data_IF_119191167752
#
_entry.id   IF_119191167752
#
_cell.length_a   1.000
_cell.length_b   1.000
_cell.length_c   1.000
_cell.angle_alpha   90.00
_cell.angle_beta   90.00
_cell.angle_gamma   90.00
#
_symmetry.space_group_name_H-M   'P 1'
#
loop_
_entity.id
_entity.type
_entity.pdbx_description
1 polymer ?
#
# COMPACT_ATOMS: atom_id res chain seq x y z
N UNK A 1 17.80 -22.64 -35.38
CA UNK A 1 16.68 -22.11 -35.43
C UNK A 1 15.90 -23.20 -36.88
N UNK A 2 15.46 -23.87 -36.45
CA UNK A 2 14.75 -24.49 -37.52
C UNK A 2 13.67 -23.57 -38.34
N UNK A 3 13.63 -24.18 -39.81
CA UNK A 3 13.13 -22.94 -41.03
C UNK A 3 11.37 -23.80 -40.52
N UNK A 4 10.75 -24.53 -39.27
CA UNK A 4 9.78 -24.81 -39.40
C UNK A 4 8.30 -23.67 -38.99
N UNK A 5 8.91 -22.80 -38.65
CA UNK A 5 8.31 -21.18 -38.84
C UNK A 5 7.45 -20.93 -39.79
N UNK A 6 7.72 -20.92 -41.09
CA UNK A 6 7.32 -20.70 -41.97
C UNK A 6 5.75 -20.35 -42.28
N UNK A 7 5.19 -21.92 -41.73
CA UNK A 7 3.79 -22.39 -42.19
C UNK A 7 2.62 -21.90 -41.04
N UNK A 8 3.44 -22.24 -39.93
CA UNK A 8 2.47 -22.13 -38.77
C UNK A 8 1.46 -21.01 -38.89
N UNK A 9 0.26 -20.96 -38.42
CA UNK A 9 -0.90 -20.34 -39.01
C UNK A 9 -1.41 -20.35 -37.59
N UNK A 10 -2.34 -19.08 -36.98
CA UNK A 10 -3.22 -18.90 -36.35
C UNK A 10 -4.44 -18.70 -37.20
N UNK A 11 -5.46 -19.86 -36.96
CA UNK A 11 -6.90 -20.21 -37.37
C UNK A 11 -7.67 -19.08 -36.60
N UNK A 12 -7.38 -18.98 -35.75
CA UNK A 12 -8.84 -18.03 -34.77
C UNK A 12 -8.05 -17.90 -33.20
N UNK A 13 -9.14 -17.03 -32.90
CA UNK A 13 -8.71 -16.23 -31.69
C UNK A 13 -10.11 -15.75 -30.98
N UNK A 14 -10.41 -16.83 -29.89
CA UNK A 14 -11.86 -17.20 -29.14
C UNK A 14 -11.69 -16.42 -27.80
N UNK A 15 -12.74 -16.37 -26.98
CA UNK A 15 -12.85 -16.02 -25.38
C UNK A 15 -14.33 -16.90 -25.39
N UNK A 16 -14.11 -18.21 -24.72
CA UNK A 16 -15.25 -18.66 -24.46
C UNK A 16 -15.99 -17.95 -23.55
N UNK A 17 -17.73 -18.18 -23.30
CA UNK A 17 -18.06 -17.97 -22.49
C UNK A 17 -18.06 -16.74 -21.95
N UNK A 18 -17.50 -15.53 -22.72
CA UNK A 18 -17.15 -14.45 -22.14
C UNK A 18 -16.29 -14.72 -20.79
N UNK A 19 -15.78 -15.76 -20.82
CA UNK A 19 -14.65 -15.96 -18.99
C UNK A 19 -13.36 -14.98 -19.74
N UNK A 20 -12.37 -15.56 -18.99
CA UNK A 20 -10.76 -14.58 -18.35
C UNK A 20 -10.11 -15.60 -19.26
N UNK A 21 -10.51 -16.49 -20.60
CA UNK A 21 -10.00 -17.50 -21.04
C UNK A 21 -9.86 -17.13 -22.58
N UNK A 22 -8.43 -16.71 -22.87
CA UNK A 22 -8.18 -16.81 -24.30
C UNK A 22 -7.57 -18.29 -25.18
N UNK A 23 -8.69 -19.00 -26.13
CA UNK A 23 -8.32 -19.64 -26.88
C UNK A 23 -7.45 -19.56 -28.37
N UNK A 24 -6.26 -19.81 -28.88
CA UNK A 24 -5.74 -19.32 -30.16
C UNK A 24 -6.09 -20.97 -30.74
N UNK A 25 -6.66 -21.06 -32.07
CA UNK A 25 -5.91 -22.83 -32.66
C UNK A 25 -5.20 -22.27 -33.58
N UNK A 26 -3.88 -23.05 -33.66
CA UNK A 26 -2.51 -23.27 -34.60
C UNK A 26 -3.09 -24.26 -35.17
N UNK A 27 -2.28 -24.00 -36.67
CA UNK A 27 -2.16 -24.83 -37.75
C UNK A 27 -0.36 -25.19 -37.62
N UNK A 28 0.18 -26.33 -37.91
CA UNK A 28 1.08 -26.93 -38.36
C UNK A 28 1.51 -28.07 -38.78
N UNK A 29 2.53 -28.23 -39.76
CA UNK A 29 3.10 -29.21 -40.25
C UNK A 29 3.57 -29.96 -39.58
N UNK A 30 3.55 -31.16 -39.28
CA UNK A 30 4.18 -31.93 -38.60
C UNK A 30 5.69 -32.63 -39.25
N UNK A 31 6.21 -33.33 -38.57
CA UNK A 31 7.35 -34.28 -38.97
C UNK A 31 7.14 -34.30 -40.68
N UNK A 32 6.29 -35.26 -40.85
CA UNK A 32 5.92 -36.11 -41.60
C UNK A 32 5.18 -35.13 -43.19
N UNK A 33 5.04 -34.15 -42.48
CA UNK A 33 4.23 -32.47 -43.53
C UNK A 33 2.88 -32.70 -43.89
N UNK A 34 2.43 -33.62 -42.36
CA UNK A 34 0.73 -33.62 -42.31
C UNK A 34 -0.15 -31.91 -41.87
N UNK A 35 -1.02 -31.90 -41.67
CA UNK A 35 -1.27 -30.45 -41.38
C UNK A 35 -2.08 -31.14 -40.07
N UNK A 36 -1.57 -30.68 -38.67
CA UNK A 36 -1.96 -30.90 -37.52
C UNK A 36 -2.20 -29.69 -36.96
N UNK A 37 -3.57 -29.82 -35.84
CA UNK A 37 -4.17 -28.53 -35.33
C UNK A 37 -3.75 -28.86 -33.98
N UNK A 38 -3.74 -27.47 -33.44
CA UNK A 38 -3.44 -27.75 -32.09
C UNK A 38 -3.67 -26.37 -31.28
N UNK A 39 -4.13 -26.02 -30.02
CA UNK A 39 -4.59 -25.13 -29.04
C UNK A 39 -3.66 -24.88 -28.39
N UNK A 40 -3.65 -23.46 -28.23
CA UNK A 40 -3.23 -22.77 -26.98
C UNK A 40 -4.18 -21.88 -26.25
N UNK A 41 -4.17 -22.36 -24.88
CA UNK A 41 -5.32 -21.83 -23.96
C UNK A 41 -4.65 -21.20 -22.73
N UNK A 42 -5.20 -19.80 -22.90
CA UNK A 42 -4.23 -18.82 -22.15
C UNK A 42 -5.29 -18.64 -20.62
N UNK A 43 -5.27 -18.78 -20.10
CA UNK A 43 -6.33 -18.20 -18.54
C UNK A 43 -5.68 -17.19 -17.84
N UNK A 44 -6.82 -16.34 -17.66
CA UNK A 44 -6.25 -14.93 -17.23
C UNK A 44 -6.35 -14.92 -15.78
N UNK A 45 -6.69 -15.47 -14.51
CA UNK A 45 -7.48 -15.71 -13.51
C UNK A 45 -6.24 -15.60 -12.09
N UNK A 46 -5.39 -14.25 -12.12
CA UNK A 46 -4.67 -14.35 -11.11
C UNK A 46 -3.74 -14.62 -10.77
N UNK A 47 -3.30 -15.46 -9.58
CA UNK A 47 -2.38 -16.94 -8.82
C UNK A 47 -2.95 -17.75 -9.69
N UNK A 48 -3.82 -17.83 -10.05
CA UNK A 48 -4.34 -19.49 -10.52
C UNK A 48 -3.96 -18.95 -12.59
N UNK A 49 -3.51 -18.13 -12.71
CA UNK A 49 -3.58 -17.73 -14.35
C UNK A 49 -2.57 -18.95 -14.81
N UNK A 50 -2.48 -19.54 -15.98
CA UNK A 50 -2.13 -20.60 -16.91
C UNK A 50 -2.12 -20.11 -18.16
N UNK A 51 -0.71 -21.19 -18.81
CA UNK A 51 -0.69 -20.94 -20.03
C UNK A 51 -0.95 -22.71 -20.56
N UNK A 52 -1.61 -23.06 -21.07
CA UNK A 52 -1.72 -24.96 -21.43
C UNK A 52 -1.94 -24.73 -22.99
N UNK A 53 -1.17 -25.98 -23.37
CA UNK A 53 -0.72 -26.45 -24.64
C UNK A 53 -1.49 -27.21 -25.01
N UNK A 54 -2.41 -27.69 -26.09
CA UNK A 54 -3.13 -28.94 -26.00
C UNK A 54 -3.27 -29.64 -27.52
N UNK A 55 -3.08 -31.01 -27.97
CA UNK A 55 -3.74 -31.61 -28.71
C UNK A 55 -4.99 -31.20 -29.98
N UNK A 56 -5.75 -31.16 -30.59
CA UNK A 56 -6.96 -31.14 -31.41
C UNK A 56 -7.83 -31.70 -30.62
N UNK A 57 -7.63 -32.62 -29.94
CA UNK A 57 -8.83 -33.69 -29.21
C UNK A 57 -8.80 -33.11 -27.27
N UNK A 58 -7.80 -31.80 -27.35
CA UNK A 58 -7.62 -31.50 -26.19
C UNK A 58 -7.09 -31.93 -25.22
N UNK A 59 -6.21 -32.89 -25.36
CA UNK A 59 -5.31 -33.40 -24.80
C UNK A 59 -3.82 -32.73 -24.39
N UNK A 60 -3.83 -32.51 -23.26
CA UNK A 60 -2.53 -31.32 -22.64
C UNK A 60 -0.93 -32.34 -23.15
N UNK A 61 -0.46 -30.98 -24.31
CA UNK A 61 0.55 -31.44 -24.18
C UNK A 61 1.83 -31.25 -23.16
N UNK A 62 1.44 -29.66 -23.19
CA UNK A 62 2.54 -29.31 -21.56
C UNK A 62 1.58 -27.77 -21.04
N UNK A 63 1.88 -27.21 -19.81
CA UNK A 63 1.36 -25.98 -19.36
C UNK A 63 2.53 -25.79 -18.51
N UNK A 64 2.57 -24.25 -18.24
CA UNK A 64 3.24 -23.31 -17.43
C UNK A 64 3.09 -24.10 -15.97
N UNK A 65 2.06 -24.45 -15.77
CA UNK A 65 2.21 -24.73 -14.04
C UNK A 65 1.27 -26.00 -14.56
N UNK A 66 2.23 -27.04 -13.60
CA UNK A 66 1.51 -28.32 -13.68
C UNK A 66 0.48 -28.42 -12.07
N UNK A 67 -0.63 -28.84 -12.33
CA UNK A 67 -1.67 -28.77 -11.37
C UNK A 67 -2.13 -29.89 -11.31
N UNK A 68 -1.55 -31.45 -10.13
CA UNK A 68 -2.44 -32.28 -9.78
C UNK A 68 -3.27 -32.48 -8.75
N UNK A 69 -3.58 -33.60 -8.28
CA UNK A 69 -5.39 -33.57 -7.21
C UNK A 69 -4.60 -33.06 -6.10
N UNK A 70 -2.95 -33.27 -5.72
CA UNK A 70 -2.83 -32.77 -4.23
C UNK A 70 -2.57 -31.31 -4.07
N UNK A 71 -2.78 -30.64 -5.15
CA UNK A 71 -2.82 -29.18 -5.69
C UNK A 71 -4.07 -28.66 -5.64
N UNK A 72 -4.82 -29.02 -6.82
CA UNK A 72 -6.43 -29.20 -6.38
C UNK A 72 -7.38 -30.13 -6.73
N UNK A 73 -8.19 -30.17 -6.11
CA UNK A 73 -9.50 -30.84 -6.22
C UNK A 73 -10.11 -31.01 -6.67
N UNK A 74 -10.36 -30.04 -7.82
CA UNK A 74 -11.01 -29.47 -8.77
C UNK A 74 -10.89 -30.07 -9.67
N UNK A 75 -9.54 -29.63 -10.30
CA UNK A 75 -9.34 -30.26 -12.05
C UNK A 75 -8.02 -30.56 -11.33
N UNK A 76 -7.07 -31.58 -12.99
CA UNK A 76 -5.82 -31.70 -13.24
C UNK A 76 -5.63 -31.10 -14.15
N UNK A 77 -4.04 -30.00 -13.89
CA UNK A 77 -3.79 -29.77 -15.48
C UNK A 77 -2.46 -30.23 -15.36
N UNK A 78 -2.08 -31.70 -16.07
CA UNK A 78 -1.28 -32.38 -16.44
C UNK A 78 -0.87 -32.75 -17.89
N UNK A 79 0.28 -33.16 -18.38
CA UNK A 79 0.81 -33.59 -19.43
C UNK A 79 -0.35 -35.06 -19.66
N UNK A 80 -0.75 -35.19 -20.65
CA UNK A 80 -1.52 -36.48 -21.11
C UNK A 80 -3.03 -36.18 -20.57
N UNK A 81 -3.47 -35.85 -19.71
CA UNK A 81 -4.66 -35.23 -19.47
C UNK A 81 -5.90 -34.73 -20.27
N UNK A 82 -6.78 -35.04 -20.45
CA UNK A 82 -7.49 -33.81 -21.53
C UNK A 82 -8.54 -32.25 -20.34
N UNK A 83 -7.71 -31.68 -20.78
CA UNK A 83 -8.19 -29.96 -20.61
C UNK A 83 -9.50 -29.74 -20.29
N UNK A 84 -10.22 -29.68 -19.33
CA UNK A 84 -11.21 -29.07 -18.39
C UNK A 84 -11.10 -28.19 -18.33
N UNK A 85 -12.24 -27.04 -18.58
CA UNK A 85 -12.76 -25.74 -18.07
C UNK A 85 -12.12 -25.25 -16.85
N UNK A 86 -12.02 -24.23 -16.15
CA UNK A 86 -11.91 -23.90 -14.73
C UNK A 86 -13.95 -24.22 -14.37
N UNK A 87 -13.75 -24.25 -13.23
CA UNK A 87 -15.29 -24.40 -12.79
C UNK A 87 -15.93 -23.16 -12.98
N UNK A 88 -16.68 -22.72 -13.87
CA UNK A 88 -17.68 -21.58 -14.28
C UNK A 88 -18.71 -20.91 -12.71
N UNK A 89 -18.25 -20.05 -12.43
CA UNK A 89 -19.23 -19.44 -11.41
C UNK A 89 -20.41 -19.38 -11.51
N UNK A 90 -21.52 -19.25 -10.72
CA UNK A 90 -22.89 -19.73 -11.45
C UNK A 90 -23.32 -18.43 -11.55
N UNK A 91 -22.68 -18.01 -12.56
CA UNK A 91 -22.93 -16.74 -13.52
C UNK A 91 -23.38 -16.77 -15.17
N UNK A 92 -24.70 -16.15 -15.36
CA UNK A 92 -24.78 -16.14 -16.96
C UNK A 92 -23.87 -15.69 -17.63
N UNK A 93 -24.12 -15.52 -18.63
CA UNK A 93 -23.25 -14.70 -20.11
C UNK A 93 -24.48 -13.70 -20.49
N UNK A 94 -23.93 -12.32 -20.10
CA UNK A 94 -24.42 -10.87 -20.11
C UNK A 94 -25.17 -11.20 -21.43
N UNK A 95 -24.70 -11.92 -22.80
CA UNK A 95 -24.88 -11.38 -23.76
C UNK A 95 -26.39 -12.46 -24.35
N UNK A 96 -26.36 -13.27 -23.64
CA UNK A 96 -27.55 -14.07 -23.75
C UNK A 96 -28.65 -14.17 -22.95
N UNK A 97 -28.52 -13.17 -21.91
CA UNK A 97 -29.93 -13.01 -21.33
C UNK A 97 -30.85 -11.91 -21.69
N UNK A 98 -31.99 -12.26 -21.49
CA UNK A 98 -33.03 -11.46 -21.83
C UNK A 98 -33.42 -10.02 -21.10
N UNK A 99 -34.73 -9.74 -20.96
CA UNK A 99 -35.31 -8.21 -19.99
C UNK A 99 -35.88 -9.60 -18.85
N UNK A 100 -36.26 -10.54 -19.37
CA UNK A 100 -36.81 -11.42 -18.05
C UNK A 100 -35.93 -12.32 -16.93
N UNK A 101 -34.72 -12.84 -17.68
CA UNK A 101 -33.42 -13.22 -17.13
C UNK A 101 -33.11 -11.99 -15.85
N UNK A 102 -32.95 -10.99 -16.35
CA UNK A 102 -32.31 -9.43 -15.57
C UNK A 102 -33.39 -9.58 -14.36
N UNK A 103 -34.75 -9.11 -14.75
CA UNK A 103 -35.53 -8.85 -13.57
C UNK A 103 -35.97 -9.58 -12.86
N UNK A 104 -35.95 -11.04 -12.88
CA UNK A 104 -36.36 -12.23 -12.08
C UNK A 104 -35.66 -13.22 -11.51
N UNK A 105 -34.46 -13.01 -12.27
CA UNK A 105 -32.61 -13.55 -11.36
C UNK A 105 -32.02 -12.38 -10.97
N UNK A 106 -31.50 -11.58 -11.51
CA UNK A 106 -30.68 -10.17 -11.32
C UNK A 106 -31.02 -9.77 -10.21
N UNK A 107 -32.01 -8.56 -10.47
CA UNK A 107 -33.23 -7.93 -9.78
C UNK A 107 -33.27 -8.53 -8.28
N UNK A 108 -33.79 -9.84 -8.49
CA UNK A 108 -34.56 -10.42 -7.36
C UNK A 108 -33.25 -10.99 -5.94
N UNK A 109 -31.73 -11.08 -6.27
CA UNK A 109 -30.87 -11.14 -5.29
C UNK A 109 -30.90 -10.07 -4.29
N UNK A 110 -31.35 -10.47 -2.80
CA UNK A 110 -31.43 -9.60 -1.56
C UNK A 110 -29.70 -8.60 -1.70
N UNK A 111 -29.36 -7.87 -2.33
CA UNK A 111 -27.96 -7.34 -2.42
C UNK A 111 -27.85 -6.03 -3.03
N UNK A 112 -27.23 -5.29 -2.59
CA UNK A 112 -27.38 -3.87 -3.10
C UNK A 112 -27.10 -4.05 -4.82
N UNK A 113 -27.86 -3.09 -5.99
CA UNK A 113 -28.16 -3.51 -7.26
C UNK A 113 -26.80 -3.50 -8.19
N UNK A 114 -25.74 -2.86 -7.77
CA UNK A 114 -24.42 -3.24 -8.36
C UNK A 114 -23.66 -4.77 -7.83
N UNK A 115 -23.79 -5.28 -6.92
CA UNK A 115 -23.37 -6.51 -6.29
C UNK A 115 -24.36 -7.43 -7.47
N UNK A 116 -25.62 -7.30 -7.22
CA UNK A 116 -26.46 -8.41 -7.85
C UNK A 116 -26.51 -8.31 -9.09
N UNK A 117 -25.53 -7.21 -9.75
CA UNK A 117 -25.62 -7.43 -11.46
C UNK A 117 -24.34 -7.84 -11.58
N UNK A 118 -22.85 -7.44 -10.93
CA UNK A 118 -21.19 -8.03 -11.40
C UNK A 118 -21.44 -9.90 -10.71
N UNK A 119 -22.35 -10.01 -9.79
CA UNK A 119 -22.43 -11.52 -9.18
C UNK A 119 -23.27 -12.36 -10.21
N UNK A 120 -24.16 -11.59 -10.92
CA UNK A 120 -25.14 -12.82 -11.53
C UNK A 120 -24.54 -13.17 -12.84
N UNK A 121 -23.78 -12.26 -13.46
CA UNK A 121 -23.35 -12.17 -15.16
C UNK A 121 -21.86 -12.25 -15.03
N UNK A 122 -21.29 -13.17 -16.32
CA UNK A 122 -20.22 -12.98 -16.00
C UNK A 122 -19.38 -11.86 -16.77
N UNK A 123 -18.23 -11.51 -16.85
CA UNK A 123 -16.91 -10.24 -17.43
C UNK A 123 -17.53 -9.11 -16.87
N UNK A 124 -18.42 -9.23 -16.19
CA UNK A 124 -19.06 -7.92 -15.82
C UNK A 124 -18.10 -7.19 -14.31
N UNK A 125 -17.50 -6.39 -14.22
CA UNK A 125 -16.45 -6.23 -13.05
C UNK A 125 -17.49 -4.97 -11.99
N UNK A 126 -17.32 -4.66 -10.91
CA UNK A 126 -17.93 -3.78 -10.13
C UNK A 126 -18.10 -2.56 -10.79
N UNK A 127 -16.80 -1.80 -11.18
CA UNK A 127 -17.12 -0.74 -12.09
C UNK A 127 -17.77 -0.67 -13.21
N UNK A 128 -18.01 -1.53 -14.05
CA UNK A 128 -19.25 -1.95 -15.15
C UNK A 128 -20.39 -1.29 -14.28
N UNK A 129 -20.85 -2.43 -13.56
CA UNK A 129 -22.03 -2.11 -12.87
C UNK A 129 -22.39 -1.16 -11.73
N UNK A 130 -21.44 -0.04 -11.44
CA UNK A 130 -21.43 1.26 -11.24
C UNK A 130 -21.79 2.09 -12.66
N UNK A 131 -21.22 1.58 -13.80
CA UNK A 131 -21.80 2.48 -14.77
C UNK A 131 -22.95 2.50 -15.30
N UNK A 132 -23.51 1.00 -15.26
CA UNK A 132 -24.64 0.23 -15.68
C UNK A 132 -25.23 1.52 -14.41
N UNK A 133 -25.31 1.47 -13.44
CA UNK A 133 -26.38 1.84 -12.23
C UNK A 133 -26.21 3.53 -12.79
N UNK A 134 -25.16 4.25 -12.86
CA UNK A 134 -25.06 5.61 -13.31
C UNK A 134 -25.91 6.20 -14.40
N UNK A 135 -25.33 5.34 -15.48
CA UNK A 135 -26.25 5.81 -16.69
C UNK A 135 -27.94 5.08 -16.71
N UNK A 136 -27.80 5.03 -15.36
CA UNK A 136 -29.93 4.56 -15.41
C UNK A 136 -30.70 5.60 -14.34
N UNK A 137 -29.48 6.27 -13.62
CA UNK A 137 -29.47 7.17 -12.52
C UNK A 137 -29.93 6.42 -11.28
N UNK A 138 -30.06 5.25 -11.17
CA UNK A 138 -30.20 4.68 -10.01
C UNK A 138 -28.92 4.46 -8.72
N UNK A 139 -29.08 4.77 -7.66
CA UNK A 139 -28.09 4.45 -6.91
C UNK A 139 -27.87 2.96 -6.60
N UNK A 140 -26.46 2.80 -7.01
CA UNK A 140 -25.58 0.99 -7.02
C UNK A 140 -25.62 0.74 -5.90
N UNK A 141 -25.51 1.53 -4.74
CA UNK A 141 -25.94 1.20 -3.42
C UNK A 141 -27.25 0.89 -2.64
N UNK A 142 -28.47 1.09 -3.25
CA UNK A 142 -29.50 0.67 -2.69
C UNK A 142 -29.96 -0.35 -2.58
N UNK A 143 -30.96 -1.21 -2.12
CA UNK A 143 -30.87 -3.03 -1.93
C UNK A 143 -32.02 -2.65 -3.14
N UNK A 144 -31.55 -3.61 -4.15
CA UNK A 144 -32.55 -4.30 -5.38
C UNK A 144 -34.08 -4.60 -4.91
N UNK A 145 -34.30 -4.32 -3.66
CA UNK A 145 -36.01 -4.63 -3.43
C UNK A 145 -36.54 -3.43 -3.22
N UNK A 146 -35.77 -2.37 -2.95
CA UNK A 146 -36.07 -0.96 -2.99
C UNK A 146 -36.62 -0.31 -4.51
N UNK A 147 -36.11 -0.69 -5.21
CA UNK A 147 -36.52 -0.24 -6.69
C UNK A 147 -37.94 -0.21 -7.29
N UNK A 148 -38.21 0.84 -7.41
CA UNK A 148 -39.34 1.22 -8.41
C UNK A 148 -39.44 0.19 -9.96
N UNK A 149 -40.47 0.41 -10.02
CA UNK A 149 -40.52 -0.60 -11.88
C UNK A 149 -40.11 0.57 -12.73
N UNK A 150 -39.85 1.79 -12.91
CA UNK A 150 -39.56 2.43 -13.42
C UNK A 150 -37.73 2.39 -13.47
N UNK A 151 -37.03 2.21 -11.93
CA UNK A 151 -35.67 2.31 -12.15
C UNK A 151 -35.28 0.61 -12.80
N UNK A 152 -36.18 -0.25 -12.48
CA UNK A 152 -35.64 -1.37 -13.26
C UNK A 152 -35.89 -1.43 -14.32
N UNK A 153 -36.26 -0.63 -15.30
CA UNK A 153 -36.50 -0.76 -16.65
C UNK A 153 -35.50 0.46 -17.27
N UNK A 154 -35.37 1.07 -16.53
CA UNK A 154 -34.19 2.28 -16.61
C UNK A 154 -32.77 1.27 -16.29
N UNK A 155 -32.52 0.30 -15.47
CA UNK A 155 -31.31 -0.42 -15.41
C UNK A 155 -31.47 -1.21 -16.73
N UNK A 156 -32.36 -1.89 -16.63
CA UNK A 156 -32.27 -3.29 -18.11
C UNK A 156 -31.88 -2.29 -19.28
N UNK A 157 -32.61 -0.60 -19.69
CA UNK A 157 -32.23 -0.22 -20.52
C UNK A 157 -30.73 0.20 -20.80
N UNK A 158 -30.29 0.59 -19.70
CA UNK A 158 -29.30 0.97 -19.58
C UNK A 158 -28.04 -0.10 -19.81
N UNK A 159 -27.79 -1.24 -19.07
CA UNK A 159 -27.45 -2.29 -19.54
C UNK A 159 -27.57 -2.95 -20.62
N UNK A 160 -29.00 -3.45 -21.33
CA UNK A 160 -28.85 -3.59 -22.57
C UNK A 160 -28.30 -2.79 -23.70
N UNK A 161 -28.12 -1.16 -23.25
CA UNK A 161 -27.21 -0.35 -24.35
C UNK A 161 -26.00 -0.91 -24.15
N UNK A 162 -24.99 -1.30 -23.10
CA UNK A 162 -24.21 -1.71 -23.22
C UNK A 162 -23.63 -3.34 -23.26
N UNK A 163 -24.43 -4.12 -23.39
CA UNK A 163 -24.63 -5.61 -24.13
C UNK A 163 -24.57 -4.97 -25.88
N UNK A 164 -25.07 -4.34 -26.08
CA UNK A 164 -25.73 -3.82 -27.55
C UNK A 164 -24.23 -3.51 -28.29
N UNK A 165 -23.67 -2.66 -27.23
CA UNK A 165 -22.11 -1.74 -27.79
C UNK A 165 -20.90 -3.11 -27.95
N UNK A 166 -21.30 -3.94 -26.93
CA UNK A 166 -20.36 -5.31 -26.77
C UNK A 166 -20.31 -6.07 -28.12
N UNK A 167 -21.31 -6.53 -28.82
CA UNK A 167 -22.52 -7.17 -29.76
C UNK A 167 -21.69 -6.66 -30.55
N UNK A 168 -21.83 -5.71 -31.34
CA UNK A 168 -21.33 -4.79 -32.42
C UNK A 168 -19.96 -4.22 -32.37
N UNK A 169 -19.12 -5.09 -31.25
CA UNK A 169 -17.72 -4.49 -31.31
C UNK A 169 -17.90 -2.85 -30.98
N UNK A 170 -18.46 -1.94 -30.62
CA UNK A 170 -18.16 -0.86 -30.71
C UNK A 170 -17.78 -0.21 -28.83
N UNK A 171 -16.38 -0.91 -28.67
CA UNK A 171 -15.60 0.06 -27.98
C UNK A 171 -15.03 1.51 -27.85
N UNK A 172 -14.80 1.81 -27.12
CA UNK A 172 -14.47 3.21 -26.48
C UNK A 172 -13.90 2.96 -24.99
N UNK A 173 -12.41 2.20 -25.49
CA UNK A 173 -11.29 2.02 -24.20
C UNK A 173 -11.35 3.35 -23.66
N UNK A 174 -11.07 3.50 -22.35
CA UNK A 174 -10.71 5.02 -21.75
C UNK A 174 -10.02 4.27 -19.98
N UNK A 175 -9.23 5.64 -19.53
CA UNK A 175 -8.81 5.44 -18.39
C UNK A 175 -9.51 6.64 -17.60
N UNK A 176 -9.97 6.47 -16.38
CA UNK A 176 -10.17 7.44 -15.27
C UNK A 176 -9.40 7.92 -14.51
N UNK A 177 -9.35 9.21 -14.16
CA UNK A 177 -7.67 9.63 -14.00
C UNK A 177 -8.28 10.74 -12.39
N UNK A 178 -7.75 10.33 -11.36
CA UNK A 178 -8.13 11.58 -10.61
C UNK A 178 -6.87 12.44 -10.21
N UNK A 179 -6.59 13.47 -10.62
CA UNK A 179 -5.27 14.29 -10.88
C UNK A 179 -4.59 13.25 -11.78
N UNK A 180 -3.56 13.48 -11.20
CA UNK A 180 -2.20 12.05 -12.39
C UNK A 180 -2.55 10.44 -11.79
N UNK A 181 -3.45 10.41 -10.62
CA UNK A 181 -3.71 8.88 -10.26
C UNK A 181 -4.70 7.93 -11.54
N UNK A 182 -4.04 7.13 -12.30
CA UNK A 182 -5.05 6.36 -12.50
C UNK A 182 -5.42 5.65 -12.02
N UNK A 183 -6.72 5.76 -11.90
CA UNK A 183 -8.32 5.19 -10.60
C UNK A 183 -8.59 3.74 -11.61
N UNK A 184 -9.76 4.14 -12.31
CA UNK A 184 -10.18 2.86 -13.23
C UNK A 184 -10.08 2.62 -14.55
N UNK A 185 -10.17 1.88 -15.70
CA UNK A 185 -9.90 1.89 -16.97
C UNK A 185 -11.20 1.00 -16.95
N UNK A 186 -11.76 0.66 -18.91
CA UNK A 186 -12.07 -0.22 -19.21
C UNK A 186 -12.75 0.12 -20.72
N UNK A 187 -13.58 -1.27 -21.26
CA UNK A 187 -13.12 -1.01 -22.57
C UNK A 187 -14.40 -0.19 -23.30
N UNK A 188 -15.32 0.55 -22.30
CA UNK A 188 -16.52 1.58 -22.76
C UNK A 188 -15.76 2.47 -22.10
N UNK A 189 -16.55 3.68 -22.83
CA UNK A 189 -16.64 5.06 -21.95
C UNK A 189 -17.18 4.80 -20.16
N UNK A 190 -16.45 5.00 -19.24
CA UNK A 190 -17.01 5.62 -17.67
C UNK A 190 -17.32 6.67 -17.51
N UNK A 191 -18.21 7.06 -18.03
CA UNK A 191 -19.19 8.46 -17.85
C UNK A 191 -19.20 9.03 -16.44
N UNK A 192 -19.68 8.07 -15.37
CA UNK A 192 -19.56 8.58 -14.09
C UNK A 192 -18.28 9.12 -13.52
N UNK A 193 -17.15 9.05 -14.03
CA UNK A 193 -16.06 9.72 -13.90
C UNK A 193 -15.98 11.45 -14.69
N UNK A 194 -17.15 11.63 -14.94
CA UNK A 194 -16.55 12.32 -15.90
C UNK A 194 -17.11 12.45 -17.57
N UNK A 195 -16.41 13.87 -17.93
CA UNK A 195 -16.49 13.70 -19.15
C UNK A 195 -14.96 13.62 -20.17
N UNK A 196 -14.48 13.31 -21.49
CA UNK A 196 -13.21 13.24 -21.72
C UNK A 196 -12.50 14.54 -21.88
N UNK A 197 -11.48 14.45 -21.44
CA UNK A 197 -10.94 15.98 -21.29
C UNK A 197 -9.31 15.45 -22.38
N UNK A 198 -8.79 16.63 -22.63
CA UNK A 198 -8.05 16.60 -23.29
C UNK A 198 -6.70 16.95 -22.60
N UNK A 199 -5.56 16.01 -22.80
CA UNK A 199 -4.30 16.38 -22.23
C UNK A 199 -4.47 15.79 -20.70
N UNK A 200 -5.33 14.90 -20.24
CA UNK A 200 -5.13 14.03 -18.94
C UNK A 200 -3.90 13.37 -18.93
N UNK A 201 -3.10 13.15 -18.14
CA UNK A 201 -2.88 13.27 -16.56
C UNK A 201 -3.39 14.95 -16.31
N UNK A 202 -3.69 15.57 -15.26
CA UNK A 202 -3.27 16.72 -14.77
C UNK A 202 -3.98 17.11 -13.31
N UNK A 203 -3.11 17.87 -12.55
CA UNK A 203 -2.82 18.18 -11.33
C UNK A 203 -4.75 18.93 -11.27
N UNK A 204 -5.53 18.45 -10.06
CA UNK A 204 -6.46 18.99 -9.44
C UNK A 204 -8.01 18.85 -10.49
N UNK A 205 -7.40 18.22 -11.88
CA UNK A 205 -8.10 17.59 -12.76
C UNK A 205 -8.81 16.62 -12.89
N UNK A 206 -10.13 16.01 -12.41
CA UNK A 206 -10.56 14.68 -12.82
C UNK A 206 -10.91 14.38 -14.42
N UNK A 207 -11.16 13.23 -14.70
CA UNK A 207 -12.11 12.98 -16.38
C UNK A 207 -11.31 11.54 -16.79
N UNK A 208 -11.88 11.63 -18.27
CA UNK A 208 -11.63 10.90 -19.10
C UNK A 208 -10.89 10.75 -20.33
N UNK A 209 -9.46 9.99 -20.30
CA UNK A 209 -8.49 9.81 -21.00
C UNK A 209 -9.22 8.81 -22.20
N UNK A 210 -9.44 8.86 -23.63
CA UNK A 210 -10.24 8.03 -24.40
C UNK A 210 -9.20 7.09 -25.29
N UNK A 211 -8.82 6.08 -25.29
CA UNK A 211 -8.13 5.13 -26.59
C UNK A 211 -8.60 5.00 -27.65
N UNK A 212 -7.93 4.61 -29.16
CA UNK A 212 -8.09 3.92 -30.05
C UNK A 212 -8.56 1.87 -29.57
N UNK A 213 -7.98 1.41 -28.78
CA UNK A 213 -7.55 0.16 -28.60
C UNK A 213 -7.07 -0.14 -26.87
N UNK A 214 -7.53 -1.23 -26.33
CA UNK A 214 -7.49 -1.65 -24.95
C UNK A 214 -5.72 -1.97 -24.82
N UNK A 215 -4.80 -2.30 -25.74
CA UNK A 215 -3.46 -2.18 -25.65
C UNK A 215 -3.04 -0.92 -25.25
N UNK A 216 -2.85 0.14 -25.60
CA UNK A 216 -2.47 0.86 -24.92
C UNK A 216 -2.93 1.79 -23.79
N UNK A 217 -4.25 1.37 -23.18
CA UNK A 217 -4.85 1.85 -22.05
C UNK A 217 -4.26 0.63 -20.67
N UNK A 218 -4.38 -0.33 -21.37
CA UNK A 218 -3.25 -1.70 -19.97
C UNK A 218 -1.96 -0.89 -20.07
N UNK A 219 -1.32 -0.50 -21.12
CA UNK A 219 0.30 0.06 -20.71
C UNK A 219 0.45 1.22 -20.07
N UNK A 220 -0.57 1.62 -20.63
CA UNK A 220 -0.55 3.30 -19.65
C UNK A 220 -1.04 3.25 -17.99
N UNK A 221 -2.06 2.54 -17.76
CA UNK A 221 -2.82 2.09 -16.46
C UNK A 221 -1.60 1.64 -15.70
N UNK A 222 -1.32 0.32 -16.04
CA UNK A 222 -0.32 -0.11 -14.97
C UNK A 222 1.22 0.57 -14.79
N UNK A 223 1.56 1.10 -16.28
CA UNK A 223 3.28 2.35 -15.91
C UNK A 223 2.90 3.09 -14.97
N UNK A 224 1.83 3.93 -15.13
CA UNK A 224 1.11 4.76 -14.45
C UNK A 224 0.99 4.53 -12.27
N UNK A 225 0.39 3.55 -12.55
CA UNK A 225 0.03 2.86 -11.48
C UNK A 225 1.51 2.06 -10.63
N UNK A 226 2.53 1.65 -11.29
CA UNK A 226 3.80 1.10 -11.30
C UNK A 226 4.65 1.83 -10.61
N UNK A 227 4.79 3.29 -11.33
CA UNK A 227 5.08 4.71 -10.42
C UNK A 227 5.09 5.06 -9.26
N UNK A 228 3.30 4.79 -9.09
CA UNK A 228 2.77 5.61 -7.87
C UNK A 228 3.28 4.42 -6.63
N UNK A 229 3.24 3.52 -7.42
CA UNK A 229 3.54 2.01 -6.49
C UNK A 229 5.20 2.43 -6.03
N UNK A 230 5.70 2.78 -6.39
CA UNK A 230 7.23 2.94 -6.54
C UNK A 230 7.38 3.70 -5.38
N UNK A 231 6.98 4.87 -5.64
CA UNK A 231 7.07 6.13 -4.99
C UNK A 231 6.23 6.24 -4.01
N UNK A 232 5.28 5.26 -3.61
CA UNK A 232 4.41 5.16 -2.46
C UNK A 232 5.28 3.93 -1.24
N UNK A 233 6.21 2.96 -2.31
CA UNK A 233 6.90 2.12 -1.32
C UNK A 233 8.32 3.16 -0.85
N UNK A 234 9.27 3.43 -1.72
CA UNK A 234 10.30 4.54 -1.73
C UNK A 234 9.99 5.32 -0.33
N UNK A 235 8.57 6.09 0.08
CA UNK A 235 8.31 7.29 0.62
C UNK A 235 8.21 6.37 2.18
N UNK A 236 7.43 5.11 2.08
CA UNK A 236 6.89 4.70 3.22
C UNK A 236 8.48 4.16 3.91
N UNK A 237 9.67 3.52 3.24
CA UNK A 237 10.84 3.18 3.32
C UNK A 237 11.50 3.83 4.10
N UNK A 238 11.83 5.03 3.53
CA UNK A 238 12.30 6.61 4.40
C UNK A 238 11.77 7.52 5.09
N UNK A 239 10.10 7.26 5.38
CA UNK A 239 9.79 7.80 6.65
C UNK A 239 9.83 7.03 7.43
N UNK A 240 10.09 5.59 7.37
CA UNK A 240 10.47 4.23 8.74
C UNK A 240 12.01 5.22 9.02
N UNK A 241 12.73 5.17 7.95
CA UNK A 241 14.17 5.38 8.71
C UNK A 241 14.00 6.67 9.18
N UNK A 242 13.41 7.71 8.86
CA UNK A 242 13.48 8.96 9.57
C UNK A 242 12.36 8.75 10.89
N UNK A 243 11.43 8.38 10.80
CA UNK A 243 10.84 8.33 12.05
C UNK A 243 11.72 7.68 12.85
N UNK A 244 12.28 6.97 12.66
CA UNK A 244 13.57 5.59 13.86
C UNK A 244 14.45 6.70 14.55
N UNK A 245 15.30 7.48 13.48
CA UNK A 245 16.13 8.90 13.89
C UNK A 245 15.49 9.38 14.31
N UNK A 246 14.54 10.16 14.55
CA UNK A 246 13.71 11.49 15.41
C UNK A 246 13.91 10.35 16.75
N UNK A 247 12.53 9.36 16.70
CA UNK A 247 12.57 8.41 18.17
C UNK A 247 14.15 8.20 18.12
N UNK A 248 15.46 8.31 18.08
CA UNK A 248 16.33 7.59 18.56
C UNK A 248 17.13 9.16 19.41
N UNK A 249 16.90 10.17 18.26
CA UNK A 249 17.72 11.33 18.90
C UNK A 249 16.52 11.93 19.88
N UNK A 250 15.47 12.15 19.89
CA UNK A 250 14.90 12.55 21.09
C UNK A 250 14.70 11.72 22.08
N UNK A 251 14.80 10.42 22.22
CA UNK A 251 15.44 9.60 23.49
C UNK A 251 17.26 10.32 23.95
N UNK A 252 17.96 10.54 23.18
CA UNK A 252 19.11 10.47 23.68
C UNK A 252 19.40 12.34 23.57
N UNK A 253 18.67 13.52 23.62
CA UNK A 253 18.17 14.58 23.96
C UNK A 253 17.43 14.40 24.94
N UNK A 254 16.26 13.85 25.47
CA UNK A 254 15.91 14.01 26.67
C UNK A 254 16.36 13.41 27.94
N UNK A 255 17.20 12.33 27.92
CA UNK A 255 18.78 11.90 28.65
C UNK A 255 19.41 12.66 28.92
N UNK A 256 19.64 13.56 27.46
CA UNK A 256 21.27 14.77 28.19
C UNK A 256 20.28 15.75 28.99
N UNK A 257 19.54 16.26 28.99
CA UNK A 257 18.14 17.19 29.26
C UNK A 257 18.44 16.70 31.02
N UNK A 258 18.07 15.39 31.11
CA UNK A 258 17.59 14.95 32.44
C UNK A 258 18.96 14.80 33.51
N UNK A 259 20.08 14.33 32.43
CA UNK A 259 21.18 14.40 33.34
C UNK A 259 21.70 15.58 33.41
N UNK A 260 21.86 16.76 32.26
CA UNK A 260 22.44 18.04 32.79
C UNK A 260 21.28 18.78 33.87
N UNK A 261 20.09 18.62 33.98
CA UNK A 261 19.08 18.94 35.74
C UNK A 261 19.88 18.12 36.64
N UNK A 262 20.61 16.82 36.58
CA UNK A 262 21.35 16.91 37.46
C UNK A 262 22.47 17.39 38.07
N UNK A 263 23.20 18.02 37.27
CA UNK A 263 24.44 18.81 37.17
C UNK A 263 24.15 19.94 37.86
N UNK A 264 22.47 20.60 38.21
CA UNK A 264 22.72 21.96 38.82
C UNK A 264 22.76 21.77 40.59
N UNK A 265 22.72 20.77 40.67
CA UNK A 265 23.47 20.28 42.29
C UNK A 265 24.36 20.42 42.68
N UNK A 266 24.96 20.88 41.76
CA UNK A 266 27.06 21.25 41.63
C UNK A 266 27.39 21.99 42.60
N UNK A 267 26.55 22.93 42.64
CA UNK A 267 26.79 24.46 43.14
C UNK A 267 26.73 24.37 45.28
N UNK A 268 25.67 23.10 45.58
CA UNK A 268 25.85 22.85 46.67
C UNK A 268 26.83 22.26 46.95
N UNK A 269 27.44 21.22 46.57
CA UNK A 269 28.86 20.68 46.75
C UNK A 269 30.03 21.87 46.50
N UNK A 270 30.09 22.84 46.06
CA UNK A 270 31.12 24.03 46.25
C UNK A 270 31.29 24.45 47.52
N UNK A 271 29.58 25.08 47.81
CA UNK A 271 29.51 25.65 48.84
C UNK A 271 29.76 24.78 49.88
N UNK A 272 29.44 23.29 50.00
CA UNK A 272 29.92 22.36 51.00
C UNK A 272 31.48 22.37 51.51
N UNK A 273 32.52 22.63 50.18
CA UNK A 273 33.40 22.55 50.25
C UNK A 273 34.50 23.49 51.07
N UNK A 274 33.80 25.02 50.48
CA UNK A 274 34.03 25.99 51.06
C UNK A 274 33.83 26.49 52.67
N UNK A 275 32.72 26.15 53.04
CA UNK A 275 32.06 25.59 53.94
C UNK A 275 32.93 25.25 55.36
N UNK A 276 33.28 23.74 54.87
CA UNK A 276 34.23 22.53 55.57
C UNK A 276 35.57 23.32 55.51
N UNK A 277 36.01 24.33 54.67
CA UNK A 277 37.38 24.66 54.57
C UNK A 277 37.42 25.83 56.13
N UNK A 278 36.20 26.86 55.83
CA UNK A 278 36.11 27.78 56.97
C UNK A 278 36.25 27.40 58.22
N UNK A 279 34.66 26.49 58.39
CA UNK A 279 34.64 26.46 60.00
C UNK A 279 35.13 24.56 60.48
N UNK A 280 35.60 23.70 59.49
CA UNK A 280 36.47 22.33 59.39
C UNK A 280 37.32 22.27 60.62
N UNK A 281 37.68 23.70 61.32
CA UNK A 281 38.51 23.59 62.51
C UNK A 281 37.58 23.15 63.93
N UNK A 282 35.89 23.04 63.94
CA UNK A 282 35.13 22.64 64.94
C UNK A 282 34.79 21.17 64.96
N UNK A 283 35.24 20.64 63.51
CA UNK A 283 34.64 19.09 63.48
C UNK A 283 35.48 18.39 64.20
N UNK A 284 35.43 17.48 64.99
CA UNK A 284 36.10 16.26 65.93
C UNK A 284 36.24 15.07 64.97
N UNK A 285 36.91 14.25 65.21
CA UNK A 285 37.34 12.75 64.31
C UNK A 285 36.17 12.03 64.98
N UNK A 286 35.70 11.39 63.61
CA UNK A 286 34.31 10.71 64.21
C UNK A 286 32.86 11.98 63.84
N UNK A 287 32.66 12.40 63.83
CA UNK A 287 31.95 13.05 63.62
C UNK A 287 30.82 13.25 62.14
N UNK A 288 29.58 12.49 62.29
CA UNK A 288 28.95 12.92 60.85
C UNK A 288 28.60 13.79 60.00
N UNK A 289 28.29 14.80 61.13
CA UNK A 289 27.25 16.06 59.94
C UNK A 289 27.92 17.11 60.66
N UNK A 290 28.05 18.16 60.61
CA UNK A 290 28.35 19.72 60.87
C UNK A 290 27.42 20.60 60.31
N UNK A 291 26.96 21.65 61.42
CA UNK A 291 25.87 22.43 61.21
C UNK A 291 26.82 24.05 61.10
N UNK A 292 26.51 24.16 60.14
CA UNK A 292 27.53 25.92 60.35
C UNK A 292 26.50 26.90 59.17
N UNK A 293 26.84 28.09 59.94
CA UNK A 293 26.26 29.10 58.63
C UNK A 293 26.83 29.67 57.33
N UNK A 294 25.96 29.54 56.54
CA UNK A 294 26.10 29.57 55.06
C UNK A 294 26.52 31.27 55.26
N UNK A 295 27.43 31.92 54.56
CA UNK A 295 27.79 33.17 54.48
C UNK A 295 27.16 33.35 53.07
N UNK A 296 26.75 32.90 51.98
CA UNK A 296 26.27 33.21 51.12
C UNK A 296 24.84 34.18 51.37
N UNK A 297 23.79 33.33 52.01
CA UNK A 297 22.65 33.33 52.51
C UNK A 297 22.13 33.64 54.25
N UNK A 298 23.54 33.37 55.23
CA UNK A 298 22.98 33.33 56.27
C UNK A 298 22.05 32.30 56.77
N UNK A 299 21.78 31.07 55.73
CA UNK A 299 21.15 30.19 56.72
C UNK A 299 21.78 29.20 56.94
N UNK A 300 21.68 28.42 58.07
CA UNK A 300 21.79 27.11 58.99
C UNK A 300 21.83 26.30 58.15
N UNK A 301 23.21 25.44 57.77
CA UNK A 301 23.21 24.22 56.42
C UNK A 301 24.12 23.66 57.25
N UNK A 302 23.16 21.97 57.18
CA UNK A 302 23.84 20.95 57.66
C UNK A 302 24.34 19.92 56.51
N UNK A 303 25.97 19.68 57.00
CA UNK A 303 26.80 19.11 55.60
C UNK A 303 27.18 17.95 56.26
N UNK A 304 27.04 16.83 55.78
CA UNK A 304 27.35 15.46 56.07
C UNK A 304 28.77 15.06 55.58
N UNK A 305 29.26 14.75 56.85
CA UNK A 305 30.83 14.03 56.69
C UNK A 305 30.92 12.64 56.84
N UNK A 306 32.03 12.35 55.81
CA UNK A 306 32.61 11.02 56.19
C UNK A 306 33.56 10.97 57.47
N UNK A 307 32.71 9.78 58.54
CA UNK A 307 33.47 9.64 59.75
C UNK A 307 34.69 9.42 59.85
N UNK A 308 35.00 8.76 58.84
CA UNK A 308 36.51 7.90 58.75
C UNK A 308 37.43 9.00 58.28
N UNK A 309 37.22 9.99 57.73
CA UNK A 309 37.82 11.48 57.19
C UNK A 309 38.12 12.48 57.90
N UNK A 310 39.05 13.20 57.75
CA UNK A 310 39.58 14.58 58.77
C UNK A 310 38.54 15.37 57.85
N UNK A 311 37.69 16.57 58.13
CA UNK A 311 37.40 17.96 57.94
C UNK A 311 37.81 18.41 56.71
N UNK A 312 39.26 18.22 56.14
CA UNK A 312 40.05 18.78 54.91
C UNK A 312 39.70 17.73 53.67
N UNK A 313 39.89 16.43 54.36
CA UNK A 313 39.38 15.51 53.01
C UNK A 313 38.15 15.68 52.82
N UNK A 314 37.29 15.55 53.87
CA UNK A 314 35.58 15.98 53.06
C UNK A 314 35.42 16.84 52.08
N UNK A 315 36.09 18.06 52.59
CA UNK A 315 36.21 19.10 51.73
C UNK A 315 36.70 18.48 50.16
N UNK A 316 38.09 18.57 50.25
CA UNK A 316 37.98 17.60 49.05
C UNK A 316 37.69 17.00 48.66
N UNK A 317 36.96 16.21 49.13
CA UNK A 317 35.86 14.57 48.61
C UNK A 317 34.78 15.80 47.93
N UNK A 318 34.12 16.67 48.27
CA UNK A 318 33.11 17.65 47.87
C UNK A 318 33.61 18.57 46.62
N UNK A 319 34.72 18.95 46.52
CA UNK A 319 35.25 19.85 45.82
C UNK A 319 35.57 18.66 44.49
N UNK A 320 35.63 17.71 44.63
CA UNK A 320 35.62 16.60 44.10
C UNK A 320 34.77 16.50 42.78
N UNK A 321 33.79 16.57 43.89
CA UNK A 321 32.16 16.23 43.37
C UNK A 321 31.77 17.50 42.30
N UNK A 322 32.33 18.47 42.85
CA UNK A 322 31.92 19.91 42.50
C UNK A 322 32.28 19.77 40.90
N UNK A 323 33.81 19.29 40.94
CA UNK A 323 34.55 19.41 39.63
C UNK A 323 34.36 18.59 38.38
N UNK A 324 33.68 17.26 39.12
CA UNK A 324 33.32 16.17 38.23
C UNK A 324 31.81 16.84 37.45
N UNK A 325 31.03 17.34 38.27
CA UNK A 325 29.87 18.10 37.83
C UNK A 325 29.77 19.01 36.81
N UNK A 326 30.71 19.83 36.96
CA UNK A 326 31.09 21.04 36.42
C UNK A 326 31.75 20.84 34.79
N UNK A 327 32.58 19.91 34.99
CA UNK A 327 33.03 19.05 33.65
C UNK A 327 31.76 18.62 32.68
N UNK A 328 31.07 17.92 33.98
CA UNK A 328 29.96 16.69 32.81
C UNK A 328 29.01 18.11 32.59
N UNK A 329 28.87 19.49 32.94
CA UNK A 329 27.43 20.18 32.88
C UNK A 329 28.06 20.67 31.29
N UNK A 330 29.25 21.03 31.21
CA UNK A 330 29.67 22.02 30.48
C UNK A 330 30.02 20.86 29.35
N UNK A 331 30.11 19.54 29.00
CA UNK A 331 30.09 18.71 27.66
C UNK A 331 28.49 18.88 27.41
N UNK A 332 27.76 18.39 28.65
CA UNK A 332 26.24 18.20 28.22
C UNK A 332 25.27 19.14 27.79
N UNK A 333 25.63 20.43 28.22
CA UNK A 333 25.51 22.30 27.49
C UNK A 333 25.72 21.28 25.99
N UNK A 334 26.92 21.56 25.64
CA UNK A 334 27.21 21.64 24.28
C UNK A 334 26.51 20.54 23.40
N UNK A 335 26.16 18.94 23.85
CA UNK A 335 25.85 17.50 23.33
C UNK A 335 24.41 18.40 23.67
N UNK A 336 23.29 18.95 24.32
CA UNK A 336 22.15 18.75 24.17
C UNK A 336 21.97 19.86 22.92
N UNK A 337 22.97 20.75 22.52
CA UNK A 337 22.03 21.53 21.66
C UNK A 337 22.43 21.23 20.61
N UNK A 338 23.56 20.41 20.09
CA UNK A 338 23.23 19.57 18.87
C UNK A 338 22.46 18.68 19.24
N UNK A 339 22.17 17.65 20.02
CA UNK A 339 20.97 17.00 19.37
C UNK A 339 19.82 17.52 19.13
N UNK A 340 19.23 18.45 20.13
CA UNK A 340 18.07 19.69 19.63
C UNK A 340 18.30 19.86 18.04
N UNK A 341 19.23 20.29 17.77
CA UNK A 341 19.33 20.79 16.10
C UNK A 341 19.11 19.72 15.35
N UNK A 342 20.02 18.25 15.50
CA UNK A 342 19.69 17.48 15.28
C UNK A 342 17.94 17.04 14.40
N UNK A 343 17.29 16.96 16.01
CA UNK A 343 15.86 16.30 16.15
C UNK A 343 15.33 17.56 15.34
N UNK A 344 15.48 19.09 15.62
CA UNK A 344 14.05 20.18 14.82
C UNK A 344 14.61 19.78 12.98
N UNK A 345 16.44 19.40 12.28
CA UNK A 345 16.49 18.93 11.37
C UNK A 345 15.78 18.03 10.96
N UNK A 346 15.90 16.62 11.80
CA UNK A 346 15.23 15.95 10.78
C UNK A 346 13.70 16.00 11.14
N UNK A 347 13.03 16.41 11.90
CA UNK A 347 11.39 16.94 11.95
C UNK A 347 11.02 17.65 10.68
N UNK A 348 12.17 18.41 10.40
CA UNK A 348 11.51 19.06 8.89
C UNK A 348 12.02 18.65 8.10
N UNK A 349 12.61 17.51 7.59
CA UNK A 349 12.86 16.70 6.60
C UNK A 349 11.62 15.46 6.59
N UNK A 350 11.09 15.04 7.59
CA UNK A 350 9.48 14.63 7.97
C UNK A 350 8.58 15.30 7.25
N UNK A 351 8.49 16.36 7.64
CA UNK A 351 7.42 17.35 7.12
C UNK A 351 7.76 17.40 5.10
N UNK A 352 9.04 17.70 5.24
CA UNK A 352 9.27 17.66 3.45
C UNK A 352 8.58 16.67 2.67
N UNK A 353 9.01 15.23 3.31
CA UNK A 353 8.56 14.14 3.03
C UNK A 353 6.95 14.00 3.37
N UNK A 354 5.86 14.84 3.99
CA UNK A 354 4.42 14.41 4.25
C UNK A 354 4.12 15.76 2.75
N UNK A 355 4.85 16.15 2.31
CA UNK A 355 4.68 17.47 1.23
C UNK A 355 4.76 16.70 0.04
N UNK A 356 5.91 16.00 0.28
CA UNK A 356 6.00 15.20 -1.07
C UNK A 356 5.01 14.05 -1.78
N UNK A 357 4.54 14.07 -0.81
CA UNK A 357 2.90 13.13 -1.27
C UNK A 357 1.89 13.86 -2.08
N UNK A 358 1.85 14.58 -1.99
CA UNK A 358 0.73 15.60 -2.78
C UNK A 358 1.55 16.09 -4.11
N UNK A 359 2.34 16.23 -4.13
CA UNK A 359 3.10 16.42 -5.51
C UNK A 359 4.12 15.51 -6.33
#
# INVERSE_FOLDING_TARGET
GSEMCIRDSILSVTQPNFERIVEMQLEHLDEMGDLCQKKLIVEIMGKHSNIIFTDADGTIIDSIKHISHQVSSVREVLPGRTYVYPPAQEKENPLDIDINYFMNHVLRKPVSVTKAIYTSLTGLSPVIANEICYRAGVDGGMSTAGLSMQEQEDLYAAFDAMRTSIKEEQFAPCIAYQGYAPKEFAACTLTMYGEEADNLPKKDVDGLKVFPSMSPVIEEYYQAKSVVTRIRQRSTDLRKIVNNAIERTAKKYDLQRSQLKDTEKRDKYKVYGELLTAYGYSCKPGDKEITCENYYDSSMLTIPLDPEQSAMENAKRYFNKYNKLKRTYEALMELTVESKEELDYLLSVQNSLEIAKTE
#
